data_IF_624856446550
#
_entry.id   IF_624856446550
#
_cell.length_a   1.000
_cell.length_b   1.000
_cell.length_c   1.000
_cell.angle_alpha   90.00
_cell.angle_beta   90.00
_cell.angle_gamma   90.00
#
_symmetry.space_group_name_H-M   'P 1'
#
loop_
_entity.id
_entity.type
_entity.pdbx_description
1 polymer ?
#
# COMPACT_ATOMS: atom_id res chain seq x y z
N UNK A 1 -28.48 -13.99 12.32
CA UNK A 1 -26.93 -14.55 11.86
C UNK A 1 -26.71 -13.75 10.48
N UNK A 2 -25.72 -12.71 11.06
CA UNK A 2 -24.99 -12.25 10.28
C UNK A 2 -24.09 -12.59 9.88
N UNK A 3 -23.68 -12.67 8.68
CA UNK A 3 -22.68 -12.78 7.50
C UNK A 3 -21.99 -11.95 6.96
N UNK A 4 -20.41 -11.31 7.98
CA UNK A 4 -19.61 -9.95 7.52
C UNK A 4 -19.37 -10.79 6.34
N UNK A 5 -19.85 -10.37 4.98
CA UNK A 5 -19.24 -10.86 3.76
C UNK A 5 -18.10 -8.97 3.46
N UNK A 6 -17.34 -9.38 3.00
CA UNK A 6 -15.88 -7.97 2.99
C UNK A 6 -16.69 -7.40 1.71
N UNK A 7 -17.19 -6.36 1.44
CA UNK A 7 -18.10 -5.68 -0.09
C UNK A 7 -16.92 -5.40 -0.82
N UNK A 8 -16.09 -4.16 -0.08
CA UNK A 8 -14.86 -3.86 -0.72
C UNK A 8 -13.75 -3.62 0.44
N UNK A 9 -12.92 -3.31 -0.76
CA UNK A 9 -11.21 -2.30 0.06
C UNK A 9 -11.32 -1.31 -0.43
N UNK A 10 -11.69 -0.25 1.10
CA UNK A 10 -11.61 1.19 0.73
C UNK A 10 -10.40 1.71 0.11
N UNK A 11 -9.35 1.07 1.69
CA UNK A 11 -8.15 1.77 1.45
C UNK A 11 -7.31 1.09 1.57
N UNK A 12 -5.83 1.06 0.99
CA UNK A 12 -4.96 -0.36 1.43
C UNK A 12 -3.75 0.91 1.83
N UNK A 13 -2.83 1.42 2.89
CA UNK A 13 -1.93 1.45 3.30
C UNK A 13 -0.82 0.77 3.66
N UNK A 14 0.36 1.04 3.08
CA UNK A 14 1.26 -0.22 3.41
C UNK A 14 2.81 0.50 3.65
N UNK A 15 3.27 0.35 4.88
CA UNK A 15 5.12 0.71 5.22
C UNK A 15 5.84 0.13 4.07
N UNK A 16 6.73 1.11 4.05
CA UNK A 16 7.85 0.87 3.25
C UNK A 16 9.20 0.98 3.93
N UNK A 17 10.03 0.65 3.51
CA UNK A 17 11.38 1.22 4.10
C UNK A 17 12.11 2.43 3.17
N UNK A 18 11.57 2.14 1.83
CA UNK A 18 12.16 3.87 1.11
C UNK A 18 10.90 4.07 0.08
N UNK A 19 10.73 5.24 0.48
CA UNK A 19 9.52 5.89 -0.28
C UNK A 19 9.60 5.99 -1.55
N UNK A 20 10.59 6.94 -2.05
CA UNK A 20 11.45 6.55 -3.67
C UNK A 20 11.32 5.57 -4.38
N UNK A 21 12.17 4.47 -3.83
CA UNK A 21 12.43 2.93 -4.03
C UNK A 21 11.21 2.50 -4.46
N UNK A 22 10.18 2.51 -3.60
CA UNK A 22 8.84 1.88 -3.57
C UNK A 22 8.06 2.07 -4.11
N UNK A 23 7.77 3.60 -4.61
CA UNK A 23 7.24 4.29 -5.11
C UNK A 23 7.64 4.14 -6.75
N UNK A 24 8.42 4.16 -7.14
CA UNK A 24 8.91 3.92 -8.69
C UNK A 24 8.89 2.20 -9.28
N UNK A 25 9.22 1.49 -7.82
CA UNK A 25 8.97 -0.45 -8.51
C UNK A 25 7.27 -0.13 -8.87
N UNK A 26 6.50 0.36 -7.90
CA UNK A 26 5.02 0.01 -8.08
C UNK A 26 4.41 0.35 -9.28
N UNK A 27 5.51 2.14 -9.64
CA UNK A 27 4.82 2.84 -11.02
C UNK A 27 5.38 1.89 -12.42
N UNK A 28 6.73 1.45 -12.32
CA UNK A 28 7.43 0.28 -13.29
C UNK A 28 6.71 -0.98 -13.35
N UNK A 29 6.19 -1.60 -12.45
CA UNK A 29 6.09 -3.09 -12.10
C UNK A 29 4.81 -3.08 -13.07
N UNK A 30 3.80 -2.06 -11.90
CA UNK A 30 2.61 -2.43 -12.18
C UNK A 30 1.37 -1.30 -13.19
N UNK A 31 2.59 -0.43 -13.23
CA UNK A 31 2.07 0.75 -14.32
C UNK A 31 1.09 1.51 -13.49
N UNK A 32 1.10 1.77 -12.02
CA UNK A 32 0.51 2.50 -11.07
C UNK A 32 1.16 3.93 -10.83
N UNK A 33 0.26 5.32 -10.53
CA UNK A 33 0.34 6.55 -11.16
C UNK A 33 0.08 7.54 -10.06
N UNK A 34 1.76 7.51 -9.22
CA UNK A 34 1.52 8.93 -8.53
C UNK A 34 0.11 9.77 -8.28
N UNK A 35 -0.84 9.78 -7.52
CA UNK A 35 -1.73 10.69 -7.90
C UNK A 35 -1.47 12.36 -6.37
N UNK A 36 -0.44 11.89 -5.53
CA UNK A 36 -0.93 13.01 -4.46
C UNK A 36 0.88 12.49 -3.41
N UNK A 37 1.80 13.39 -3.45
CA UNK A 37 2.79 13.32 -2.54
C UNK A 37 2.93 14.17 -1.36
N UNK A 38 3.69 13.65 -0.47
CA UNK A 38 3.91 14.78 0.66
C UNK A 38 5.03 13.88 1.62
N UNK A 39 5.36 14.70 2.30
CA UNK A 39 6.84 13.88 2.96
C UNK A 39 6.17 12.76 3.51
N UNK A 40 7.47 11.65 3.92
CA UNK A 40 6.84 10.19 4.08
C UNK A 40 5.91 9.49 3.74
N UNK A 41 5.24 9.74 2.39
CA UNK A 41 4.20 9.02 2.10
C UNK A 41 3.76 9.41 0.51
N UNK A 42 3.36 8.53 -0.12
CA UNK A 42 2.67 8.38 -1.93
C UNK A 42 1.54 8.13 -2.00
N UNK A 43 0.66 8.46 -2.35
CA UNK A 43 -0.74 7.85 -3.04
C UNK A 43 -0.99 7.54 -4.59
N UNK A 44 -0.86 6.09 -4.64
CA UNK A 44 -0.50 5.81 -5.98
C UNK A 44 -2.13 5.17 -6.35
N UNK A 45 -2.49 5.34 -8.22
CA UNK A 45 -3.59 4.96 -8.38
C UNK A 45 -3.28 3.76 -8.92
N UNK A 46 -4.29 2.95 -8.77
CA UNK A 46 -4.13 1.84 -9.16
C UNK A 46 -5.26 1.10 -10.83
N UNK A 47 -4.42 1.97 -11.62
CA UNK A 47 -5.28 1.92 -13.03
C UNK A 47 -6.99 3.04 -12.92
N UNK A 48 -8.05 2.29 -13.72
CA UNK A 48 -8.88 2.59 -13.72
C UNK A 48 -9.45 2.34 -12.22
N UNK A 49 -9.73 2.16 -10.99
CA UNK A 49 -10.29 1.90 -9.86
C UNK A 49 -10.10 3.06 -9.52
N UNK A 50 -11.21 3.29 -8.46
CA UNK A 50 -11.17 4.75 -7.87
C UNK A 50 -10.70 4.12 -6.36
N UNK A 51 -10.17 2.87 -6.22
CA UNK A 51 -9.16 2.90 -4.63
C UNK A 51 -7.55 2.83 -4.89
N UNK A 52 -7.46 3.80 -4.24
CA UNK A 52 -6.20 4.57 -4.44
C UNK A 52 -5.13 3.15 -3.08
N UNK A 53 -3.82 2.35 -3.64
CA UNK A 53 -2.63 2.46 -2.98
C UNK A 53 -1.91 3.46 -2.04
N UNK A 54 -1.89 3.76 -1.13
CA UNK A 54 -0.98 4.54 0.20
C UNK A 54 -0.12 3.61 0.55
N UNK A 55 1.51 4.22 0.38
CA UNK A 55 2.68 3.81 1.13
C UNK A 55 3.30 4.97 1.63
N UNK A 56 3.58 4.08 3.02
CA UNK A 56 4.46 5.25 3.70
C UNK A 56 5.74 5.01 4.42
N UNK A 57 6.74 5.93 4.82
CA UNK A 57 7.56 5.48 4.84
C UNK A 57 7.88 4.66 6.36
N UNK A 58 8.44 3.57 6.78
CA UNK A 58 8.21 3.25 8.06
C UNK A 58 8.96 2.18 8.48
N UNK A 59 9.35 2.10 9.76
CA UNK A 59 10.43 1.01 10.21
C UNK A 59 9.82 -0.45 9.71
N UNK A 60 9.96 -1.09 8.64
CA UNK A 60 9.73 -2.48 8.52
C UNK A 60 10.29 -3.96 9.20
N UNK A 61 10.50 -3.43 10.27
CA UNK A 61 10.93 -4.13 11.58
C UNK A 61 9.72 -5.08 11.78
N UNK A 62 9.92 -6.24 11.97
CA UNK A 62 8.62 -7.51 12.37
C UNK A 62 8.18 -7.27 13.54
N UNK A 63 9.00 -5.95 14.57
CA UNK A 63 7.90 -5.65 15.92
C UNK A 63 6.71 -4.82 15.99
N UNK A 64 6.15 -4.32 14.41
CA UNK A 64 5.42 -3.29 14.76
C UNK A 64 3.62 -4.38 14.17
N UNK A 65 4.03 -5.25 13.91
CA UNK A 65 3.18 -6.20 12.95
C UNK A 65 1.85 -6.39 13.60
N UNK A 66 1.37 -5.67 14.54
CA UNK A 66 -0.08 -5.60 15.31
C UNK A 66 -0.97 -4.52 14.53
N UNK A 67 -1.60 -4.82 13.28
CA UNK A 67 -3.03 -4.48 12.71
C UNK A 67 -3.37 -4.05 11.34
N UNK A 68 -2.63 -4.35 10.49
CA UNK A 68 -2.66 -4.97 9.00
C UNK A 68 -3.21 -6.43 8.82
N UNK A 69 -3.84 -7.18 8.53
CA UNK A 69 -4.15 -8.54 8.02
C UNK A 69 -3.81 -8.77 7.05
N UNK A 70 -3.26 -7.81 5.99
CA UNK A 70 -2.91 -7.58 4.44
C UNK A 70 -1.84 -8.38 4.03
N UNK A 71 -1.07 -8.24 4.81
CA UNK A 71 0.74 -8.33 4.54
C UNK A 71 0.60 -9.97 3.52
N UNK A 72 -0.22 -10.85 3.74
CA UNK A 72 0.28 -12.19 2.92
C UNK A 72 0.24 -12.66 1.72
N UNK A 73 -0.47 -11.27 0.84
CA UNK A 73 -0.04 -11.28 0.20
C UNK A 73 0.63 -10.08 -1.21
N UNK A 74 1.10 -9.44 -0.99
CA UNK A 74 2.34 -8.10 -1.42
C UNK A 74 3.71 -8.65 -0.91
N UNK A 75 4.90 -8.92 -1.98
CA UNK A 75 5.91 -9.15 -1.37
C UNK A 75 6.00 -8.58 -0.35
N UNK A 76 6.75 -8.55 0.55
CA UNK A 76 7.83 -7.40 1.96
C UNK A 76 9.42 -7.92 1.54
N UNK A 77 9.39 -7.02 0.51
CA UNK A 77 11.08 -6.28 0.22
C UNK A 77 11.29 -5.46 -0.99
N UNK A 78 10.41 -4.29 -0.50
CA UNK A 78 11.00 -2.73 -0.57
C UNK A 78 10.94 -1.75 0.52
#
# INVERSE_FOLDING_TARGET
MICYTIERIVTICLPVSDIEKSSKWYQELLGFKVVYKAEGYRVLSVRNSGEPLTIEEGNTSLENQIDSALFHYMPSLF
#
